data_IF_439340606954
#
_entry.id   IF_439340606954
#
_cell.length_a   1.000
_cell.length_b   1.000
_cell.length_c   1.000
_cell.angle_alpha   90.00
_cell.angle_beta   90.00
_cell.angle_gamma   90.00
#
_symmetry.space_group_name_H-M   'P 1'
#
loop_
_entity.id
_entity.type
_entity.pdbx_description
1 polymer ?
#
# COMPACT_ATOMS: atom_id res chain seq x y z
N UNK A 1 8.74 -6.33 25.03
CA UNK A 1 9.61 -7.55 24.44
C UNK A 1 8.55 -7.91 23.22
N UNK A 2 7.15 -8.09 23.35
CA UNK A 2 6.28 -8.34 22.28
C UNK A 2 6.26 -7.21 21.22
N UNK A 3 6.54 -6.46 21.07
CA UNK A 3 6.69 -5.48 19.90
C UNK A 3 7.77 -5.88 19.01
N UNK A 4 8.78 -5.87 20.02
CA UNK A 4 10.29 -5.86 19.26
C UNK A 4 10.39 -7.55 18.44
N UNK A 5 9.81 -8.10 19.12
CA UNK A 5 9.71 -9.93 18.35
C UNK A 5 8.80 -9.96 17.42
N UNK A 6 7.80 -9.32 17.06
CA UNK A 6 6.46 -9.65 16.49
C UNK A 6 7.04 -8.56 15.25
N UNK A 7 7.61 -7.56 15.21
CA UNK A 7 8.30 -6.75 13.97
C UNK A 7 9.28 -7.53 13.36
N UNK A 8 10.50 -8.17 14.42
CA UNK A 8 11.38 -9.14 14.05
C UNK A 8 10.76 -10.43 12.89
N UNK A 9 9.97 -11.02 13.80
CA UNK A 9 9.22 -11.92 12.92
C UNK A 9 8.50 -11.74 11.47
N UNK A 10 7.53 -10.50 11.43
CA UNK A 10 7.15 -9.64 10.41
C UNK A 10 8.11 -9.62 9.49
N UNK A 11 9.50 -9.03 10.03
CA UNK A 11 10.30 -8.51 8.64
C UNK A 11 11.31 -10.13 8.23
N UNK A 12 11.34 -10.61 9.25
CA UNK A 12 12.25 -11.94 8.79
C UNK A 12 10.45 -12.83 7.84
N UNK A 13 9.65 -12.82 8.13
CA UNK A 13 8.64 -13.26 7.44
C UNK A 13 8.54 -12.78 5.98
N UNK A 14 8.35 -11.44 5.76
CA UNK A 14 8.55 -10.84 4.86
C UNK A 14 9.88 -10.88 3.62
N UNK A 15 11.01 -10.83 4.28
CA UNK A 15 12.32 -11.05 3.73
C UNK A 15 12.02 -12.94 3.11
N UNK A 16 11.78 -13.52 3.88
CA UNK A 16 11.56 -15.12 3.43
C UNK A 16 10.95 -15.29 2.01
N UNK A 17 9.53 -14.40 2.51
CA UNK A 17 8.77 -14.58 1.27
C UNK A 17 8.98 -13.92 -0.18
N UNK A 18 9.63 -12.61 0.13
CA UNK A 18 10.18 -12.23 -0.93
C UNK A 18 11.14 -13.03 -1.85
N UNK A 19 12.25 -13.33 -0.97
CA UNK A 19 13.47 -14.51 -1.90
C UNK A 19 13.29 -15.50 -2.09
N UNK A 20 12.55 -16.11 -1.12
CA UNK A 20 12.59 -17.60 -1.25
C UNK A 20 11.20 -18.21 -1.62
N UNK A 21 9.96 -17.38 -1.64
CA UNK A 21 8.45 -17.71 -2.06
C UNK A 21 8.56 -17.92 -3.72
N UNK A 22 7.92 -19.39 -3.98
CA UNK A 22 7.83 -19.62 -5.59
C UNK A 22 6.38 -18.88 -5.84
N UNK A 23 6.51 -18.19 -7.36
CA UNK A 23 5.36 -17.29 -7.73
C UNK A 23 4.29 -17.24 -7.49
N UNK A 24 3.77 -18.92 -7.43
CA UNK A 24 2.15 -19.30 -6.34
C UNK A 24 2.07 -19.17 -5.00
N UNK A 25 3.00 -19.22 -4.60
CA UNK A 25 3.12 -18.92 -2.70
C UNK A 25 3.03 -16.85 -2.98
N UNK A 26 4.26 -16.85 -3.73
CA UNK A 26 3.75 -15.33 -3.28
C UNK A 26 2.60 -14.83 -3.59
N UNK A 27 1.97 -15.22 -4.59
CA UNK A 27 0.62 -14.78 -5.34
C UNK A 27 -0.23 -14.84 -3.79
N UNK A 28 -0.32 -16.22 -3.25
CA UNK A 28 -1.34 -16.39 -1.79
C UNK A 28 -0.88 -15.85 -0.94
N UNK A 29 0.26 -14.90 -0.45
CA UNK A 29 0.91 -13.96 0.16
C UNK A 29 0.29 -12.77 0.17
N UNK A 30 -0.18 -12.46 -1.27
CA UNK A 30 -0.64 -10.83 -2.00
C UNK A 30 -2.49 -11.43 -1.76
N UNK A 31 -2.90 -12.21 -2.31
CA UNK A 31 -4.26 -12.49 -1.87
C UNK A 31 -4.94 -12.23 -0.56
N UNK A 32 -3.49 -13.14 0.72
CA UNK A 32 -3.76 -13.02 2.31
C UNK A 32 -3.51 -11.75 2.42
N UNK A 33 -2.83 -10.71 2.15
CA UNK A 33 -2.52 -9.51 2.74
C UNK A 33 -3.64 -8.65 1.69
N UNK A 34 -4.07 -8.46 0.47
CA UNK A 34 -5.29 -7.98 0.15
C UNK A 34 -6.82 -8.38 0.77
N UNK A 35 -6.78 -9.78 1.39
CA UNK A 35 -8.21 -10.04 1.68
C UNK A 35 -8.26 -9.53 3.36
N UNK A 36 -7.12 -9.31 3.70
CA UNK A 36 -7.09 -8.63 5.13
C UNK A 36 -6.96 -7.23 5.29
N UNK A 37 -6.53 -6.51 4.29
CA UNK A 37 -6.51 -5.39 3.98
C UNK A 37 -7.87 -4.66 3.99
N UNK A 38 -8.75 -5.49 3.02
CA UNK A 38 -10.10 -5.03 2.33
C UNK A 38 -10.97 -5.07 3.67
N UNK A 39 -11.17 -6.40 4.48
CA UNK A 39 -11.36 -6.68 5.73
C UNK A 39 -11.36 -5.12 6.82
N UNK A 40 -9.98 -4.69 6.86
CA UNK A 40 -10.21 -3.77 7.30
C UNK A 40 -10.68 -2.27 7.02
N UNK A 41 -10.34 -2.05 6.15
CA UNK A 41 -10.77 -1.31 4.90
C UNK A 41 -12.79 -0.82 5.44
N UNK A 42 -12.90 -1.96 4.86
CA UNK A 42 -14.38 -2.26 5.21
C UNK A 42 -14.90 -1.96 6.47
N UNK A 43 -14.16 -2.29 7.84
CA UNK A 43 -14.82 -2.07 9.42
C UNK A 43 -14.54 -0.61 9.10
N UNK A 44 -13.57 0.17 8.58
CA UNK A 44 -12.94 1.76 8.71
C UNK A 44 -14.37 2.08 7.91
N UNK A 45 -15.25 1.84 6.88
CA UNK A 45 -16.06 2.65 5.98
C UNK A 45 -17.18 2.11 6.93
N UNK A 46 -17.72 1.16 7.36
CA UNK A 46 -18.86 0.72 8.36
C UNK A 46 -18.51 1.89 9.49
N UNK A 47 -17.59 2.08 9.81
CA UNK A 47 -17.10 2.68 11.48
C UNK A 47 -17.67 4.25 10.93
N UNK A 48 -17.37 4.64 9.44
CA UNK A 48 -18.27 5.49 9.37
C UNK A 48 -19.56 6.00 8.49
N UNK A 49 -20.64 4.66 9.20
CA UNK A 49 -21.44 4.80 8.48
C UNK A 49 -21.66 4.58 7.08
N UNK A 50 -20.69 4.06 6.27
CA UNK A 50 -21.34 3.69 5.13
C UNK A 50 -21.50 2.04 5.01
N UNK A 51 -22.43 2.12 4.23
CA UNK A 51 -22.92 0.38 3.56
C UNK A 51 -22.15 0.01 2.76
N UNK A 52 -21.49 -1.03 3.22
CA UNK A 52 -20.62 -1.48 2.44
C UNK A 52 -20.65 -3.38 2.75
N UNK A 53 -20.70 -3.55 1.73
CA UNK A 53 -20.60 -5.09 1.83
C UNK A 53 -19.56 -6.35 1.12
N UNK A 54 -18.81 -6.88 2.31
CA UNK A 54 -17.77 -7.46 2.48
C UNK A 54 -17.23 -8.30 1.32
N UNK A 55 -18.11 -9.11 1.11
CA UNK A 55 -17.76 -10.16 -0.39
C UNK A 55 -17.57 -9.88 -1.65
N UNK A 56 -18.26 -9.27 -1.69
CA UNK A 56 -18.59 -8.62 -3.01
C UNK A 56 -17.26 -7.77 -3.54
N UNK A 57 -16.93 -6.83 -2.61
CA UNK A 57 -15.82 -5.86 -2.58
C UNK A 57 -14.56 -6.66 -2.43
N UNK A 58 -14.45 -7.51 -1.89
CA UNK A 58 -13.33 -8.51 -1.49
C UNK A 58 -13.27 -9.30 -2.75
N UNK A 59 -14.14 -9.72 -3.19
CA UNK A 59 -13.99 -10.76 -4.61
C UNK A 59 -13.71 -9.56 -5.68
N UNK A 60 -14.26 -8.26 -5.81
CA UNK A 60 -13.82 -7.28 -6.70
C UNK A 60 -12.15 -6.55 -6.86
N UNK A 61 -11.60 -6.84 -5.58
CA UNK A 61 -10.31 -6.36 -5.02
C UNK A 61 -9.60 -7.66 -5.12
N UNK A 62 -9.64 -9.05 -5.04
CA UNK A 62 -8.87 -10.03 -5.26
C UNK A 62 -8.81 -10.31 -7.35
N UNK A 63 -9.87 -9.94 -8.06
CA UNK A 63 -9.73 -9.62 -8.83
C UNK A 63 -9.21 -9.09 -9.73
N UNK A 64 -9.06 -7.80 -9.40
CA UNK A 64 -7.94 -6.58 -9.78
C UNK A 64 -6.62 -7.14 -9.40
N UNK A 65 -6.83 -7.22 -8.43
CA UNK A 65 -5.21 -7.66 -7.98
C UNK A 65 -4.46 -8.68 -8.84
N UNK A 66 -4.93 -9.86 -8.74
CA UNK A 66 -4.77 -11.01 -9.65
C UNK A 66 -4.55 -10.90 -10.79
N UNK A 67 -5.41 -9.80 -11.55
CA UNK A 67 -5.24 -9.30 -13.10
C UNK A 67 -3.76 -8.76 -12.97
N UNK A 68 -3.91 -7.44 -12.38
CA UNK A 68 -2.63 -6.62 -12.48
C UNK A 68 -1.32 -8.04 -12.28
N UNK A 69 -1.49 -8.45 -11.32
CA UNK A 69 -0.32 -9.70 -10.62
C UNK A 69 -0.06 -10.33 -11.69
N UNK A 70 -0.70 -10.76 -12.48
CA UNK A 70 -0.83 -11.98 -13.60
C UNK A 70 -1.24 -11.55 -15.06
N UNK A 71 -0.32 -10.02 -15.88
CA UNK A 71 -1.14 -9.53 -16.94
C UNK A 71 -1.05 -10.30 -17.99
N UNK A 72 -0.53 -11.14 -18.07
CA UNK A 72 -0.60 -12.27 -19.33
C UNK A 72 -1.79 -12.52 -20.22
N UNK A 73 -2.96 -12.67 -18.77
CA UNK A 73 -3.81 -13.39 -19.18
C UNK A 73 -5.20 -12.31 -18.94
N UNK A 74 -5.51 -11.37 -18.76
CA UNK A 74 -6.90 -10.60 -18.81
C UNK A 74 -6.30 -9.08 -18.46
N UNK A 75 -7.30 -8.46 -19.46
CA UNK A 75 -7.55 -6.63 -19.73
C UNK A 75 -7.87 -6.64 -18.07
N UNK A 76 -6.59 -5.33 -17.61
CA UNK A 76 -7.28 -4.69 -16.61
C UNK A 76 -8.06 -3.97 -16.46
N UNK A 77 -9.07 -3.62 -17.93
CA UNK A 77 -10.16 -2.78 -18.15
C UNK A 77 -11.46 -3.55 -17.64
N UNK A 78 -11.44 -4.56 -18.43
CA UNK A 78 -12.62 -5.97 -18.08
C UNK A 78 -12.58 -5.99 -16.73
N UNK A 79 -11.33 -6.31 -15.83
CA UNK A 79 -11.54 -6.68 -14.41
C UNK A 79 -12.29 -4.98 -13.60
N UNK A 80 -12.07 -4.12 -14.13
CA UNK A 80 -12.23 -2.99 -13.86
C UNK A 80 -13.94 -2.65 -13.48
N UNK A 81 -14.42 -2.35 -14.95
CA UNK A 81 -15.63 -2.32 -15.70
C UNK A 81 -16.23 -3.12 -14.91
N UNK A 82 -16.36 -4.63 -15.27
CA UNK A 82 -16.94 -5.84 -14.23
C UNK A 82 -17.04 -6.02 -12.69
N UNK A 83 -15.83 -4.91 -11.91
CA UNK A 83 -16.09 -4.88 -10.69
C UNK A 83 -17.49 -3.51 -10.66
N UNK A 84 -17.21 -2.33 -11.20
CA UNK A 84 -18.09 -1.41 -11.07
C UNK A 84 -19.35 -2.05 -11.18
N UNK A 85 -19.73 -2.72 -12.75
CA UNK A 85 -21.15 -3.25 -12.56
C UNK A 85 -21.12 -4.44 -11.45
N UNK A 86 -20.75 -5.18 -11.23
CA UNK A 86 -21.02 -6.03 -10.01
C UNK A 86 -21.58 -5.28 -9.03
N UNK A 87 -20.24 -4.47 -8.63
CA UNK A 87 -20.86 -3.57 -7.04
C UNK A 87 -21.72 -2.59 -7.04
N UNK A 88 -22.34 -2.07 -8.24
CA UNK A 88 -23.33 -1.01 -8.54
C UNK A 88 -24.52 -1.69 -8.09
N UNK A 89 -24.71 -3.29 -9.22
CA UNK A 89 -25.93 -4.00 -8.90
C UNK A 89 -26.18 -4.33 -7.89
N UNK A 90 -24.99 -4.87 -6.73
CA UNK A 90 -25.37 -4.98 -4.93
C UNK A 90 -25.41 -3.79 -4.58
N UNK A 91 -24.84 -2.65 -4.81
CA UNK A 91 -25.20 -1.36 -3.91
C UNK A 91 -27.17 -1.11 -4.23
N UNK A 92 -27.43 -0.98 -5.72
CA UNK A 92 -28.66 -0.79 -6.03
C UNK A 92 -29.71 -2.02 -5.49
N UNK A 93 -29.21 -3.48 -5.55
CA UNK A 93 -30.00 -4.63 -4.77
C UNK A 93 -30.59 -4.31 -3.44
N UNK A 94 -28.77 -3.62 -2.33
CA UNK A 94 -29.06 -3.32 -0.75
C UNK A 94 -29.70 -2.21 -0.51
N UNK A 95 -29.63 -0.71 -1.41
CA UNK A 95 -30.10 0.32 -1.22
C UNK A 95 -31.54 0.20 -0.39
N UNK A 96 -31.66 0.63 0.74
CA UNK A 96 -33.02 0.88 1.51
C UNK A 96 -33.50 2.61 1.83
N UNK A 97 -32.99 3.07 1.02
CA UNK A 97 -33.46 4.73 1.42
C UNK A 97 -31.85 5.66 2.14
N UNK A 98 -31.99 7.19 1.82
CA UNK A 98 -31.16 7.61 2.38
C UNK A 98 -30.13 8.19 1.66
N UNK A 99 -29.00 9.52 2.03
CA UNK A 99 -27.93 9.97 1.44
C UNK A 99 -26.91 9.58 1.21
N UNK A 100 -26.81 8.55 1.86
CA UNK A 100 -25.34 7.80 1.69
C UNK A 100 -24.80 6.88 0.61
N UNK A 101 -26.31 6.54 -0.40
CA UNK A 101 -25.66 5.92 -1.36
C UNK A 101 -24.87 6.26 -2.36
N UNK A 102 -24.19 7.08 -2.94
CA UNK A 102 -23.30 7.81 -3.93
C UNK A 102 -21.93 7.19 -2.93
N UNK A 103 -21.77 7.71 -1.83
CA UNK A 103 -20.70 7.84 -0.29
C UNK A 103 -20.37 5.88 -0.22
N UNK A 104 -21.45 5.39 0.05
CA UNK A 104 -21.56 4.00 -0.24
C UNK A 104 -20.92 3.00 -1.50
N UNK A 105 -21.94 3.61 -2.38
CA UNK A 105 -21.01 2.69 -3.77
C UNK A 105 -19.53 3.30 -3.95
N UNK A 106 -19.61 4.43 -3.65
CA UNK A 106 -17.63 4.68 -4.07
C UNK A 106 -17.25 4.54 -2.93
N UNK A 107 -17.05 4.12 -1.85
CA UNK A 107 -16.36 3.04 -0.61
C UNK A 107 -16.54 2.10 -0.73
N UNK A 108 -17.40 1.48 -1.56
CA UNK A 108 -17.54 -0.24 -2.60
C UNK A 108 -16.61 -0.39 -3.38
N UNK A 109 -16.33 1.05 -4.44
CA UNK A 109 -15.43 0.47 -4.97
C UNK A 109 -13.77 0.85 -4.89
N UNK A 110 -13.84 1.31 -3.72
CA UNK A 110 -12.33 1.93 -3.67
C UNK A 110 -11.24 0.92 -2.95
N UNK A 111 -11.22 -0.19 -2.54
CA UNK A 111 -10.52 -1.47 -2.25
C UNK A 111 -10.26 -1.61 -3.28
N UNK A 112 -10.80 -2.30 -4.68
CA UNK A 112 -10.13 -2.69 -5.68
C UNK A 112 -9.12 -1.59 -6.25
N UNK A 113 -9.33 -0.08 -5.76
CA UNK A 113 -8.00 0.13 -6.86
C UNK A 113 -7.19 1.18 -5.27
N UNK A 114 -7.63 0.95 -4.21
CA UNK A 114 -6.72 0.95 -3.20
C UNK A 114 -5.73 0.15 -2.99
N UNK A 115 -6.17 -1.16 -2.81
CA UNK A 115 -5.47 -2.19 -2.32
C UNK A 115 -5.45 -3.28 -3.56
N UNK A 116 -6.59 -3.83 -4.65
CA UNK A 116 -6.13 -4.29 -5.68
C UNK A 116 -5.12 -3.88 -6.31
N UNK A 117 -5.32 -3.39 -6.84
CA UNK A 117 -4.14 -2.44 -8.29
C UNK A 117 -2.78 -2.50 -7.47
N UNK A 118 -2.56 -1.98 -6.39
CA UNK A 118 -1.25 -1.90 -5.53
C UNK A 118 -0.39 -3.06 -5.42
N UNK A 119 -1.47 -3.87 -4.42
CA UNK A 119 -0.78 -5.26 -4.31
C UNK A 119 -0.92 -6.22 -5.12
N UNK A 120 -1.37 -5.82 -6.13
CA UNK A 120 -1.10 -6.56 -7.34
C UNK A 120 0.07 -6.18 -8.40
N UNK A 121 0.40 -5.07 -8.11
CA UNK A 121 1.48 -4.30 -8.79
C UNK A 121 2.95 -4.66 -7.93
N UNK A 122 2.26 -4.98 -6.57
CA UNK A 122 3.86 -5.92 -5.67
C UNK A 122 4.16 -7.25 -5.90
N UNK A 123 2.93 -7.88 -6.71
CA UNK A 123 3.06 -9.25 -6.83
C UNK A 123 3.71 -9.12 -8.90
N UNK A 124 3.59 -8.10 -9.77
CA UNK A 124 4.01 -8.01 -10.34
C UNK A 124 5.32 -7.69 -11.01
N UNK A 125 5.90 -6.73 -9.88
CA UNK A 125 7.00 -6.03 -10.05
C UNK A 125 7.61 -7.39 -9.08
N UNK A 126 7.62 -8.34 -8.67
CA UNK A 126 8.51 -9.64 -8.10
C UNK A 126 8.31 -10.44 -9.13
N UNK A 127 7.42 -10.48 -10.33
CA UNK A 127 7.48 -11.43 -11.47
C UNK A 127 8.47 -10.88 -12.35
N UNK A 128 8.37 -9.53 -12.91
CA UNK A 128 9.03 -8.66 -13.60
C UNK A 128 10.28 -8.64 -13.86
N UNK A 129 10.72 -7.69 -12.03
CA UNK A 129 11.87 -7.51 -11.58
C UNK A 129 12.60 -8.50 -10.75
N UNK A 130 11.85 -9.60 -10.32
CA UNK A 130 12.53 -10.04 -9.35
C UNK A 130 12.62 -9.98 -8.03
N UNK A 131 13.16 -10.64 -6.97
CA UNK A 131 13.50 -10.16 -5.64
C UNK A 131 13.90 -8.97 -5.75
N UNK A 132 14.73 -8.48 -5.95
CA UNK A 132 15.98 -7.74 -5.83
C UNK A 132 14.83 -6.22 -6.44
N UNK A 133 14.02 -6.18 -7.35
CA UNK A 133 13.59 -5.19 -7.47
C UNK A 133 12.43 -4.46 -6.40
N UNK A 134 11.44 -6.22 -5.96
CA UNK A 134 10.77 -5.42 -5.24
C UNK A 134 11.19 -5.26 -3.88
N UNK A 135 12.07 -6.18 -3.59
CA UNK A 135 12.66 -5.54 -2.10
C UNK A 135 13.40 -4.53 -2.07
N UNK A 136 14.20 -3.74 -2.93
CA UNK A 136 14.53 -2.33 -3.26
C UNK A 136 13.20 -1.20 -2.83
N UNK A 137 12.34 -1.49 -3.07
CA UNK A 137 11.06 -0.66 -3.05
C UNK A 137 11.19 -0.83 -1.70
N UNK A 138 10.70 -1.86 -0.99
CA UNK A 138 10.34 -2.13 0.35
C UNK A 138 11.56 -1.55 1.38
N UNK A 139 12.93 -1.80 0.88
CA UNK A 139 14.14 -1.55 1.64
C UNK A 139 14.61 0.38 1.88
N UNK A 140 13.70 1.03 0.64
CA UNK A 140 13.40 2.24 0.14
C UNK A 140 12.81 2.90 1.40
N UNK A 141 11.03 2.14 1.30
CA UNK A 141 10.29 2.46 2.26
C UNK A 141 10.50 2.60 3.55
N UNK A 142 10.89 1.47 4.15
CA UNK A 142 11.61 1.24 5.21
C UNK A 142 12.89 2.55 6.08
N UNK A 143 13.76 2.56 4.91
CA UNK A 143 14.47 3.55 5.36
C UNK A 143 14.29 4.85 5.43
N UNK A 144 13.10 5.31 4.36
CA UNK A 144 12.66 6.49 4.21
C UNK A 144 11.95 6.49 5.65
N UNK A 145 10.65 5.70 6.29
CA UNK A 145 10.49 6.03 7.33
C UNK A 145 11.40 5.93 8.46
N UNK A 146 12.12 5.45 8.54
CA UNK A 146 13.33 5.26 9.73
C UNK A 146 13.96 6.47 10.02
N UNK A 147 14.31 6.97 8.79
CA UNK A 147 14.94 8.67 8.39
C UNK A 147 13.76 9.47 9.00
N UNK A 148 12.85 9.38 8.35
CA UNK A 148 11.71 10.34 8.84
C UNK A 148 11.23 10.79 10.65
N UNK A 149 11.41 9.05 11.13
CA UNK A 149 11.55 9.18 12.48
C UNK A 149 12.65 10.43 13.19
N UNK A 150 13.70 9.55 12.99
CA UNK A 150 14.94 10.14 13.24
C UNK A 150 15.48 11.62 13.25
N UNK A 151 15.70 11.63 12.09
CA UNK A 151 15.04 13.60 11.60
C UNK A 151 14.22 14.31 12.28
N UNK A 152 12.77 13.70 12.08
CA UNK A 152 11.91 14.86 12.86
C UNK A 152 12.03 14.42 14.67
N UNK A 153 12.49 13.26 14.79
CA UNK A 153 13.19 13.96 16.35
C UNK A 153 13.86 14.29 16.46
N UNK A 154 15.18 14.59 15.94
CA UNK A 154 16.47 15.42 15.81
C UNK A 154 16.07 16.92 15.98
N UNK A 155 15.86 17.11 14.66
CA UNK A 155 15.47 18.55 14.18
C UNK A 155 13.53 18.90 14.08
N UNK A 156 13.04 18.23 14.08
CA UNK A 156 11.74 18.23 13.94
C UNK A 156 11.31 19.81 14.74
N UNK A 157 10.84 20.71 13.84
CA UNK A 157 9.91 22.05 14.23
C UNK A 157 9.12 22.21 13.72
N UNK A 158 8.29 22.07 12.82
CA UNK A 158 7.09 22.24 11.84
C UNK A 158 6.01 20.96 11.71
N UNK A 159 4.86 20.59 11.67
CA UNK A 159 4.20 19.64 11.94
C UNK A 159 4.30 19.40 9.95
N UNK A 160 4.53 18.35 10.10
CA UNK A 160 3.53 18.23 8.20
C UNK A 160 2.06 18.11 7.87
N UNK A 161 1.54 17.42 9.44
CA UNK A 161 0.04 17.29 8.73
C UNK A 161 -0.36 17.15 10.29
N UNK A 162 -0.98 18.41 10.53
CA UNK A 162 -1.58 18.72 12.03
C UNK A 162 -2.31 17.84 12.14
N UNK A 163 -3.51 17.85 11.50
CA UNK A 163 -4.77 17.15 11.32
C UNK A 163 -4.77 15.79 11.32
N UNK A 164 -3.92 14.94 10.66
CA UNK A 164 -4.13 13.72 10.09
C UNK A 164 -2.89 13.22 10.99
N UNK A 165 -2.14 13.33 11.29
CA UNK A 165 -0.32 13.13 11.89
C UNK A 165 0.64 14.10 12.20
N UNK A 166 -0.04 14.23 13.84
CA UNK A 166 0.36 15.92 14.66
C UNK A 166 1.94 15.30 14.51
N UNK A 167 2.60 13.92 14.96
CA UNK A 167 3.96 14.23 15.37
C UNK A 167 4.98 14.04 14.21
N UNK A 168 4.16 13.84 12.57
CA UNK A 168 4.93 14.01 11.56
C UNK A 168 5.82 15.47 11.43
N UNK A 169 7.01 15.76 11.05
CA UNK A 169 7.18 16.68 11.06
C UNK A 169 7.88 17.05 9.02
N UNK A 170 7.81 18.44 8.89
CA UNK A 170 8.77 18.60 7.82
C UNK A 170 9.71 18.33 7.73
N UNK A 171 10.84 18.11 8.24
CA UNK A 171 12.28 17.94 8.83
C UNK A 171 12.71 16.51 9.32
N UNK A 172 11.58 16.05 9.20
CA UNK A 172 11.19 14.47 9.35
C UNK A 172 11.50 14.23 7.68
N UNK A 173 10.11 14.73 7.08
CA UNK A 173 9.74 14.03 5.81
C UNK A 173 11.43 14.63 4.91
N UNK A 174 12.14 16.14 5.14
CA UNK A 174 13.49 15.77 4.21
C UNK A 174 14.01 14.95 4.03
N UNK A 175 14.28 14.62 5.51
CA UNK A 175 15.31 13.06 6.20
C UNK A 175 14.66 12.30 5.31
N UNK A 176 13.72 11.48 5.28
CA UNK A 176 13.47 10.72 4.61
C UNK A 176 13.65 10.67 2.88
N UNK A 177 13.32 11.53 2.79
CA UNK A 177 13.63 11.92 1.08
C UNK A 177 15.19 11.93 0.95
N UNK A 178 15.79 12.11 1.87
CA UNK A 178 17.08 12.48 1.67
C UNK A 178 17.53 10.71 1.57
N UNK A 179 17.60 10.25 1.98
CA UNK A 179 18.47 9.17 2.53
C UNK A 179 17.24 7.87 2.45
N UNK A 180 15.65 7.72 1.95
CA UNK A 180 15.29 6.96 0.82
C UNK A 180 16.22 7.09 -0.41
N UNK A 181 15.81 8.26 -0.93
CA UNK A 181 16.33 8.81 -2.53
C UNK A 181 17.63 7.83 -2.58
N UNK A 182 18.57 8.58 -1.39
CA UNK A 182 20.32 7.86 -1.70
C UNK A 182 20.12 6.40 -1.75
N UNK A 183 19.21 5.67 -0.93
CA UNK A 183 19.63 4.07 -0.93
C UNK A 183 19.04 3.71 -2.27
N UNK A 184 17.87 4.21 -2.37
CA UNK A 184 17.43 3.28 -3.76
C UNK A 184 18.51 3.89 -5.02
N UNK A 185 19.00 5.62 -5.05
CA UNK A 185 19.95 5.11 -6.26
C UNK A 185 21.47 4.35 -6.64
N UNK A 186 21.49 3.90 -4.93
CA UNK A 186 23.57 3.38 -4.20
C UNK A 186 22.66 2.29 -4.59
N UNK A 187 22.06 1.47 -4.05
CA UNK A 187 21.58 0.17 -4.57
C UNK A 187 20.80 -0.18 -5.35
N UNK A 188 20.12 0.78 -6.11
CA UNK A 188 20.09 0.49 -7.81
C UNK A 188 20.86 0.32 -8.58
N UNK A 189 22.09 1.12 -8.12
CA UNK A 189 23.21 1.14 -9.26
C UNK A 189 23.70 -0.55 -9.64
N UNK A 190 23.47 -1.49 -8.54
CA UNK A 190 23.46 -2.92 -8.54
C UNK A 190 22.78 -3.70 -9.11
N UNK A 191 21.28 -3.07 -8.66
CA UNK A 191 20.25 -4.27 -9.08
C UNK A 191 19.34 -3.39 -10.23
N UNK A 192 19.45 -2.38 -10.09
CA UNK A 192 18.53 -2.20 -11.22
C UNK A 192 19.55 -0.96 -12.61
N UNK A 193 20.59 -1.74 -12.89
CA UNK A 193 22.10 -1.15 -13.72
C UNK A 193 21.55 -0.74 -14.83
N UNK A 194 20.71 -0.96 -15.91
CA UNK A 194 20.00 -0.81 -16.92
C UNK A 194 19.95 0.77 -16.95
N UNK A 195 19.25 1.21 -15.69
CA UNK A 195 18.55 2.65 -15.20
C UNK A 195 19.77 3.58 -15.03
N UNK A 196 19.57 4.60 -15.59
CA UNK A 196 20.33 6.01 -15.62
C UNK A 196 20.50 6.89 -14.52
N UNK A 197 22.08 7.01 -13.72
CA UNK A 197 21.98 7.77 -12.31
C UNK A 197 20.70 8.34 -11.99
N UNK A 198 20.73 9.72 -12.83
CA UNK A 198 19.50 10.66 -12.65
C UNK A 198 18.20 10.20 -12.76
N UNK A 199 17.66 9.00 -13.52
CA UNK A 199 16.81 8.62 -13.42
C UNK A 199 16.16 7.94 -11.85
N UNK A 200 17.47 6.97 -11.70
CA UNK A 200 17.24 6.72 -10.46
C UNK A 200 16.89 7.35 -9.07
N UNK A 201 17.75 8.70 -9.26
CA UNK A 201 17.29 9.54 -8.07
C UNK A 201 15.82 10.12 -8.21
N UNK A 202 15.70 10.63 -9.55
CA UNK A 202 14.29 10.95 -9.17
C UNK A 202 13.09 9.97 -9.41
N UNK A 203 13.40 9.07 -9.67
CA UNK A 203 12.68 7.56 -9.36
C UNK A 203 12.46 7.72 -8.06
N UNK A 204 13.73 7.23 -7.18
CA UNK A 204 13.93 7.27 -5.70
C UNK A 204 13.13 8.02 -4.62
N UNK A 205 13.25 9.84 -5.35
CA UNK A 205 12.34 10.51 -4.77
C UNK A 205 11.12 10.42 -4.71
N UNK A 206 10.56 9.93 -6.10
CA UNK A 206 9.27 10.02 -5.95
C UNK A 206 8.45 8.85 -5.74
N UNK A 207 9.56 7.82 -5.39
CA UNK A 207 8.80 6.59 -4.55
C UNK A 207 8.52 6.78 -2.92
N UNK A 208 9.63 7.97 -2.53
CA UNK A 208 9.53 8.25 -0.92
C UNK A 208 8.85 9.09 -0.67
N UNK A 209 8.32 10.19 -1.66
CA UNK A 209 7.28 10.92 -1.36
C UNK A 209 5.40 10.60 -1.56
N UNK A 210 5.69 10.04 -2.73
CA UNK A 210 4.26 9.14 -2.41
C UNK A 210 4.42 7.73 -1.34
N UNK A 211 5.69 7.16 -0.45
CA UNK A 211 5.49 6.70 0.45
C UNK A 211 4.64 7.21 1.68
N UNK A 212 5.20 8.77 1.83
CA UNK A 212 4.75 9.64 2.83
C UNK A 212 3.26 9.69 2.69
N UNK A 213 2.99 10.23 1.16
CA UNK A 213 1.85 10.62 0.84
C UNK A 213 1.09 9.32 1.19
N UNK A 214 1.11 8.18 1.04
CA UNK A 214 0.75 6.97 1.32
C UNK A 214 0.08 6.62 2.84
N UNK A 215 1.00 6.92 3.49
CA UNK A 215 0.69 6.78 5.18
C UNK A 215 0.08 7.87 5.88
N UNK A 216 -0.06 9.14 5.17
CA UNK A 216 -0.59 10.24 5.60
C UNK A 216 -1.81 10.10 4.92
N UNK A 217 -2.44 9.50 3.47
CA UNK A 217 -3.68 9.32 3.46
C UNK A 217 -4.39 8.02 4.24
N UNK A 218 -3.76 6.82 4.60
CA UNK A 218 -3.80 5.78 5.67
C UNK A 218 -4.28 6.50 6.96
N UNK A 219 -3.32 7.29 7.12
CA UNK A 219 -3.87 8.23 8.42
C UNK A 219 -5.37 8.96 8.21
N UNK A 220 -5.33 9.69 7.26
CA UNK A 220 -6.55 10.23 6.92
C UNK A 220 -7.66 9.63 7.20
N UNK A 221 -7.81 7.89 6.24
CA UNK A 221 -8.80 7.15 6.54
C UNK A 221 -9.04 6.67 7.84
N UNK A 222 -8.08 6.53 8.79
CA UNK A 222 -8.18 6.55 9.99
C UNK A 222 -9.07 7.48 10.84
N UNK A 223 -8.84 8.23 10.59
CA UNK A 223 -9.16 10.00 11.63
C UNK A 223 -10.64 9.89 11.60
N UNK A 224 -10.97 9.20 9.98
CA UNK A 224 -12.15 9.63 9.64
C UNK A 224 -13.49 9.20 9.86
N UNK A 225 -13.02 7.77 10.00
CA UNK A 225 -13.30 6.65 10.97
C UNK A 225 -13.50 6.86 12.68
N UNK A 226 -12.92 7.74 13.20
CA UNK A 226 -12.54 8.02 14.62
C UNK A 226 -11.77 7.35 15.14
N UNK A 227 -10.48 6.17 14.43
CA UNK A 227 -9.96 5.13 15.16
C UNK A 227 -8.25 5.96 14.81
N UNK A 228 -7.90 5.31 15.64
CA UNK A 228 -6.05 5.20 15.04
C UNK A 228 -5.07 4.40 14.59
N UNK A 229 -5.79 3.12 14.48
CA UNK A 229 -5.04 1.64 14.12
C UNK A 229 -6.25 1.12 13.46
N UNK A 230 -6.09 0.81 12.09
CA UNK A 230 -6.99 0.09 11.12
C UNK A 230 -7.61 -0.87 11.49
N UNK A 231 -7.01 -2.03 12.26
CA UNK A 231 -7.39 -3.34 13.18
C UNK A 231 -6.14 -3.40 14.58
N UNK A 232 -6.61 -4.31 15.81
CA UNK A 232 -5.53 -5.02 16.50
C UNK A 232 -5.12 -6.24 16.36
N UNK A 233 -5.46 -6.46 14.55
CA UNK A 233 -4.41 -7.78 14.20
C UNK A 233 -3.24 -8.95 14.36
N UNK A 234 -2.06 -7.54 14.45
CA UNK A 234 -0.90 -7.63 14.58
C UNK A 234 -0.65 -6.97 15.75
N UNK A 235 0.02 -7.98 17.16
CA UNK A 235 0.38 -7.32 18.50
C UNK A 235 0.49 -5.92 18.65
N UNK A 236 0.55 -5.27 19.30
CA UNK A 236 1.49 -4.10 19.47
C UNK A 236 1.92 -3.50 17.61
N UNK A 237 1.30 -3.52 16.58
CA UNK A 237 1.76 -3.43 15.93
C UNK A 237 0.45 -2.46 14.51
N UNK A 238 -0.70 -2.50 15.10
CA UNK A 238 -2.04 -2.12 14.36
C UNK A 238 -2.33 -3.07 13.32
N UNK A 239 -3.24 -2.55 12.29
CA UNK A 239 -3.35 -3.69 11.21
C UNK A 239 -2.69 -3.68 9.99
N UNK A 240 -2.81 -4.60 8.55
CA UNK A 240 -2.41 -4.78 7.89
C UNK A 240 -2.27 -3.94 7.11
N UNK A 241 -3.03 -3.22 7.09
CA UNK A 241 -3.23 -1.76 6.32
C UNK A 241 -1.83 -0.58 6.65
N UNK A 242 -2.32 -0.81 7.82
CA UNK A 242 -0.98 0.24 8.72
C UNK A 242 0.70 0.20 8.51
N UNK A 243 0.74 -1.04 8.00
CA UNK A 243 2.37 -2.38 7.19
C UNK A 243 2.65 -1.74 6.09
N UNK A 244 1.27 -1.83 4.93
CA UNK A 244 1.86 -1.70 3.40
C UNK A 244 1.48 -0.17 3.09
N UNK A 245 0.41 0.71 3.56
CA UNK A 245 0.13 1.77 3.32
C UNK A 245 1.14 3.13 2.34
N UNK A 246 2.62 2.94 2.75
CA UNK A 246 3.61 3.64 2.29
C UNK A 246 3.81 2.60 0.56
N UNK A 247 3.46 1.57 0.75
CA UNK A 247 3.67 0.42 -0.26
C UNK A 247 2.62 0.69 -1.62
N UNK A 248 0.97 0.83 -0.95
CA UNK A 248 0.14 1.00 -1.74
C UNK A 248 0.04 2.36 -2.33
N UNK A 249 0.70 3.32 -2.31
CA UNK A 249 1.09 4.51 -3.48
C UNK A 249 2.58 4.23 -4.16
N UNK A 250 3.00 4.19 -3.21
CA UNK A 250 5.10 3.63 -4.33
C UNK A 250 4.50 2.63 -5.21
N UNK A 251 3.83 1.52 -4.95
CA UNK A 251 4.20 0.66 -5.95
C UNK A 251 3.44 0.37 -7.47
N UNK A 252 2.55 0.96 -7.71
CA UNK A 252 2.11 1.31 -8.63
C UNK A 252 2.88 2.09 -9.48
N UNK A 253 3.48 2.95 -8.86
CA UNK A 253 4.42 4.06 -10.01
C UNK A 253 5.59 3.71 -10.39
N UNK A 254 6.17 2.48 -9.70
CA UNK A 254 7.17 1.92 -9.51
C UNK A 254 7.06 0.66 -10.62
N UNK A 255 6.08 0.28 -10.50
CA UNK A 255 5.41 -0.74 -11.53
C UNK A 255 5.55 -0.34 -12.86
N UNK A 256 4.89 0.69 -13.18
CA UNK A 256 4.81 1.43 -14.13
C UNK A 256 6.37 1.42 -14.54
N UNK A 257 7.15 1.95 -13.97
CA UNK A 257 8.72 2.03 -14.36
C UNK A 257 8.96 0.80 -14.95
N UNK A 258 9.17 0.26 -14.23
CA UNK A 258 9.64 -1.56 -14.51
C UNK A 258 9.14 -2.02 -15.83
N UNK A 259 7.58 -1.37 -15.84
CA UNK A 259 7.37 -2.04 -16.90
C UNK A 259 7.19 -1.46 -18.58
N UNK A 260 7.64 0.13 -18.53
CA UNK A 260 7.40 0.67 -19.69
C UNK A 260 8.83 1.51 -20.00
N UNK A 261 9.78 1.32 -18.68
CA UNK A 261 11.02 1.87 -19.15
C UNK A 261 12.07 0.93 -19.32
#
# INVERSE_FOLDING_TARGET
MTRVLSGAVLIALAVAVVWFAPPWLFLAFGVLIAALGVNELVVLARASQLDVSLWPVLAATLLTMVVVGSPARYPLDVALMSALVALGLVALGSWRGGPTALASAAASLFPALYIGLPVGALVAIRTMGGARALFLLMLTVIVSDTAQYYSGRAFGRRPLAPVVSPKKTIEGAIGGAVFGTVLFASVGMWWLPAMPAAFRIVLGLTLVVLGIAGDLFESMLKRSAGVKDSSSLIPGHGGILDRIDALLFAAPVYYIVLKYV
#
